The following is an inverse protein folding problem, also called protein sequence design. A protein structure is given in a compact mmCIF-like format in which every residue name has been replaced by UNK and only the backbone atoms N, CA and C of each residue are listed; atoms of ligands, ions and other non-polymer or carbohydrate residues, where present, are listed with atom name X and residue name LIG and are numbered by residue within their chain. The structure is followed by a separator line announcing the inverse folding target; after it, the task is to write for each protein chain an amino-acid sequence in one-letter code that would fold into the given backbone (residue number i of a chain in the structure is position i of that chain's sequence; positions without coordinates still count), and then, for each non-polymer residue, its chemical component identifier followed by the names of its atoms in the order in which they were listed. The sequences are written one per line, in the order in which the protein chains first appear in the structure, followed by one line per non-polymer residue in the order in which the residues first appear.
data_IF_858972492891
#
_entry.id   IF_858972492891
#
_cell.length_a   1.000
_cell.length_b   1.000
_cell.length_c   1.000
_cell.angle_alpha   90.00
_cell.angle_beta   90.00
_cell.angle_gamma   90.00
#
_symmetry.space_group_name_H-M   'P 1'
#
loop_
_entity.id
_entity.type
_entity.pdbx_description
1 polymer ?
#
# COMPACT_ATOMS: atom_id res chain seq x y z
N UNK A 1 -6.92 -2.44 -26.99
CA UNK A 1 -7.20 -1.11 -26.53
C UNK A 1 -7.89 -1.19 -24.98
N UNK A 2 -8.45 -2.20 -24.61
CA UNK A 2 -9.12 -1.71 -23.22
C UNK A 2 -8.15 -1.67 -21.67
N UNK A 3 -6.65 -1.60 -22.04
CA UNK A 3 -5.89 -1.56 -21.00
C UNK A 3 -5.64 0.09 -20.34
N UNK A 4 -6.06 0.79 -21.39
CA UNK A 4 -6.23 2.25 -21.25
C UNK A 4 -6.97 2.98 -20.47
N UNK A 5 -8.33 2.20 -20.33
CA UNK A 5 -10.03 2.40 -19.05
C UNK A 5 -9.31 2.16 -17.95
N UNK A 6 -8.43 1.40 -17.35
CA UNK A 6 -8.05 0.58 -16.15
C UNK A 6 -7.06 1.22 -15.83
N UNK A 7 -6.27 2.09 -16.25
CA UNK A 7 -5.41 2.83 -15.50
C UNK A 7 -6.09 4.37 -14.83
N UNK A 8 -6.81 4.83 -16.03
CA UNK A 8 -7.82 6.11 -15.40
C UNK A 8 -8.19 5.72 -14.02
N UNK A 9 -9.03 4.47 -13.90
CA UNK A 9 -9.59 4.73 -12.96
C UNK A 9 -9.19 4.48 -11.58
N UNK A 10 -7.99 3.67 -11.54
CA UNK A 10 -7.10 3.65 -10.41
C UNK A 10 -6.72 5.25 -10.03
N UNK A 11 -6.17 6.01 -10.54
CA UNK A 11 -5.52 7.64 -10.76
C UNK A 11 -6.19 8.73 -10.42
N UNK A 12 -7.25 8.82 -10.67
CA UNK A 12 -8.76 9.50 -10.27
C UNK A 12 -8.76 9.73 -8.68
N UNK A 13 -8.94 8.68 -7.87
CA UNK A 13 -9.05 8.93 -6.53
C UNK A 13 -7.55 9.11 -5.89
N UNK A 14 -6.51 8.80 -6.02
CA UNK A 14 -5.76 9.45 -5.49
C UNK A 14 -5.41 11.04 -6.09
N UNK A 15 -4.98 11.24 -6.93
CA UNK A 15 -5.79 12.63 -7.76
C UNK A 15 -6.12 13.65 -6.72
N UNK A 16 -7.73 13.14 -6.83
CA UNK A 16 -8.79 13.97 -5.78
C UNK A 16 -8.30 14.08 -4.34
N UNK A 17 -7.44 12.78 -3.56
CA UNK A 17 -7.33 12.66 -2.47
C UNK A 17 -6.22 13.96 -2.41
N UNK A 18 -4.90 13.91 -2.92
CA UNK A 18 -4.06 14.70 -3.24
C UNK A 18 -4.67 15.90 -3.67
N UNK A 19 -5.93 16.44 -3.88
CA UNK A 19 -6.39 17.84 -4.45
C UNK A 19 -6.98 18.58 -3.26
N UNK A 20 -7.54 17.23 -2.35
CA UNK A 20 -8.63 17.70 -1.33
C UNK A 20 -7.70 18.01 -0.37
N UNK A 21 -6.60 17.29 0.24
CA UNK A 21 -5.51 17.65 0.91
C UNK A 21 -4.88 19.21 0.85
N UNK A 22 -4.31 19.38 -0.24
CA UNK A 22 -4.16 20.76 -0.98
C UNK A 22 -4.87 21.70 -0.50
N UNK A 23 -6.10 21.60 -0.94
CA UNK A 23 -7.32 22.74 -0.97
C UNK A 23 -7.28 22.45 0.65
N UNK A 24 -7.12 21.52 1.72
CA UNK A 24 -7.54 21.82 2.63
C UNK A 24 -6.09 22.58 3.65
N UNK A 25 -5.08 22.33 2.84
CA UNK A 25 -3.51 23.03 3.45
C UNK A 25 -3.96 24.31 3.02
N UNK A 26 -4.16 24.90 1.98
CA UNK A 26 -4.75 26.66 2.03
C UNK A 26 -6.13 27.01 2.33
N UNK A 27 -5.54 27.33 3.50
CA UNK A 27 -6.97 28.12 4.47
C UNK A 27 -6.28 29.32 4.00
N UNK A 28 -7.29 30.19 3.98
CA UNK A 28 -7.30 31.66 3.31
C UNK A 28 -6.17 32.51 4.54
N UNK A 29 -5.28 33.23 4.19
CA UNK A 29 -4.59 33.93 4.68
C UNK A 29 -5.22 34.87 5.09
N UNK A 30 -5.51 35.47 6.25
CA UNK A 30 -6.22 36.72 6.79
C UNK A 30 -5.78 37.82 5.88
N UNK A 31 -6.31 39.17 4.98
CA UNK A 31 -5.80 39.54 4.27
C UNK A 31 -4.92 40.90 5.10
N UNK A 32 -3.90 41.15 4.36
CA UNK A 32 -2.92 42.14 5.28
C UNK A 32 -3.30 43.47 6.03
N UNK A 33 -3.22 43.73 7.25
CA UNK A 33 -3.93 44.63 7.82
C UNK A 33 -3.34 45.44 7.20
N UNK A 34 -3.87 46.83 6.85
CA UNK A 34 -3.68 48.49 6.29
C UNK A 34 -3.14 49.15 6.85
N UNK A 35 -1.86 49.63 6.04
CA UNK A 35 -0.65 49.87 6.80
C UNK A 35 -1.00 51.28 7.97
N UNK A 36 -1.00 50.18 8.95
CA UNK A 36 -0.99 51.20 10.32
C UNK A 36 0.54 50.58 10.99
N UNK A 37 1.12 51.64 11.53
CA UNK A 37 2.44 51.75 11.78
C UNK A 37 2.26 49.88 13.27
N UNK A 38 3.80 49.42 13.73
CA UNK A 38 4.28 48.38 14.17
C UNK A 38 2.94 48.28 15.33
N UNK A 39 2.54 49.55 15.76
CA UNK A 39 1.68 49.20 16.90
C UNK A 39 0.49 48.61 17.13
N UNK A 40 -0.10 48.85 15.56
CA UNK A 40 -1.65 48.43 15.18
C UNK A 40 -1.64 46.78 14.88
N UNK A 41 -0.54 46.33 14.06
CA UNK A 41 -0.17 44.56 13.57
C UNK A 41 -0.31 44.50 15.62
N UNK A 42 0.78 44.88 16.21
CA UNK A 42 0.79 44.08 18.09
C UNK A 42 -1.04 44.44 18.31
N UNK A 43 -1.86 45.31 18.23
CA UNK A 43 -3.28 45.21 18.55
C UNK A 43 -4.20 44.30 18.06
N UNK A 44 -4.07 44.31 16.71
CA UNK A 44 -4.39 43.26 15.98
C UNK A 44 -4.25 41.89 16.48
N UNK A 45 -3.11 41.61 16.70
CA UNK A 45 -3.08 40.05 17.11
C UNK A 45 -3.30 40.24 18.60
N UNK A 46 -4.15 41.15 19.20
CA UNK A 46 -4.60 40.69 20.47
C UNK A 46 -3.00 40.66 21.43
N UNK A 47 -2.09 40.88 20.89
CA UNK A 47 -1.01 40.51 22.42
C UNK A 47 -0.97 42.47 22.95
N UNK A 48 -0.95 42.05 24.43
CA UNK A 48 -1.41 43.15 25.35
C UNK A 48 0.27 44.07 24.73
N UNK A 49 -0.33 45.39 25.01
CA UNK A 49 1.04 46.28 25.26
C UNK A 49 1.93 46.05 26.24
N UNK A 50 3.10 46.07 26.13
CA UNK A 50 4.29 45.67 26.72
C UNK A 50 4.21 46.59 28.54
N UNK A 51 3.56 47.84 28.14
CA UNK A 51 3.08 48.10 29.81
C UNK A 51 2.20 47.98 30.52
N UNK A 52 1.38 46.83 29.96
CA UNK A 52 0.32 46.72 30.77
C UNK A 52 1.10 44.99 31.10
N UNK A 53 1.57 44.00 30.11
CA UNK A 53 1.83 42.71 30.80
C UNK A 53 2.56 43.38 32.01
N UNK A 54 3.75 44.18 31.55
CA UNK A 54 4.71 44.43 33.07
C UNK A 54 3.51 44.95 34.37
N UNK A 55 2.50 45.70 34.21
CA UNK A 55 1.84 46.33 35.25
C UNK A 55 0.95 44.48 35.90
N UNK A 56 0.65 43.72 35.09
CA UNK A 56 -0.06 42.64 35.47
C UNK A 56 0.98 41.85 36.24
N UNK A 57 2.24 41.40 35.57
CA UNK A 57 3.01 40.80 35.70
C UNK A 57 3.79 41.15 37.54
N UNK A 58 3.79 42.75 37.83
CA UNK A 58 4.02 43.36 39.04
C UNK A 58 3.44 43.33 40.37
N UNK A 59 2.18 42.43 40.09
CA UNK A 59 1.38 42.08 40.95
C UNK A 59 0.62 43.31 41.29
N UNK A 60 0.13 44.19 40.56
CA UNK A 60 -0.85 45.57 40.69
C UNK A 60 -2.26 45.08 40.42
N UNK A 61 -2.66 44.19 39.68
CA UNK A 61 -3.54 43.59 39.63
C UNK A 61 -3.57 41.72 40.21
N UNK A 62 -4.61 41.28 41.29
CA UNK A 62 -4.43 39.74 41.39
C UNK A 62 -5.22 38.65 40.48
N UNK A 63 -4.10 38.28 40.16
CA UNK A 63 -4.42 37.64 38.72
C UNK A 63 -3.14 36.18 38.50
N UNK A 64 -3.37 35.21 38.16
CA UNK A 64 -2.25 33.95 38.07
C UNK A 64 -1.90 34.62 36.91
N UNK A 65 -0.53 35.24 36.82
CA UNK A 65 0.81 35.75 35.73
C UNK A 65 1.44 34.76 35.63
N UNK A 66 1.83 33.56 36.12
CA UNK A 66 2.96 32.55 35.98
C UNK A 66 2.24 31.56 34.95
N UNK A 67 1.07 31.56 34.37
CA UNK A 67 0.32 31.17 33.27
C UNK A 67 0.53 31.68 31.69
N UNK A 68 0.21 33.15 31.72
CA UNK A 68 0.70 34.11 30.96
C UNK A 68 1.93 34.20 30.16
N UNK A 69 2.99 34.43 31.41
CA UNK A 69 3.89 33.90 31.00
C UNK A 69 4.60 33.17 30.22
N UNK A 70 4.20 32.06 30.53
CA UNK A 70 4.81 30.66 30.31
C UNK A 70 4.05 30.34 28.55
N UNK A 71 3.24 30.73 28.58
CA UNK A 71 2.18 30.59 27.62
C UNK A 71 2.95 31.73 26.16
N UNK A 72 3.21 32.90 26.69
CA UNK A 72 3.96 33.62 25.49
C UNK A 72 5.28 33.63 25.67
N UNK A 73 5.77 33.06 26.02
CA UNK A 73 7.28 32.42 26.02
C UNK A 73 7.62 31.45 25.43
N UNK A 74 6.85 30.26 25.68
CA UNK A 74 6.56 29.39 24.64
C UNK A 74 5.93 29.37 23.12
N UNK A 75 4.86 30.14 23.84
CA UNK A 75 3.93 30.35 22.38
C UNK A 75 3.70 29.08 22.24
N UNK A 76 2.47 28.13 23.07
CA UNK A 76 1.96 27.46 23.06
C UNK A 76 0.81 27.98 22.99
N UNK A 77 -0.26 27.36 22.02
CA UNK A 77 -1.69 28.15 22.40
C UNK A 77 -2.22 27.35 24.15
N UNK A 78 -3.30 28.24 24.37
CA UNK A 78 -3.98 27.95 26.31
C UNK A 78 -4.19 26.67 25.87
N UNK A 79 -4.97 26.49 24.90
CA UNK A 79 -5.94 24.74 25.28
C UNK A 79 -4.74 23.78 25.52
N UNK A 80 -3.74 23.58 25.00
CA UNK A 80 -2.52 22.28 25.34
C UNK A 80 -2.47 21.87 26.80
N UNK A 81 -2.76 23.32 27.36
CA UNK A 81 -2.54 22.89 28.58
C UNK A 81 -3.67 22.81 29.38
N UNK A 82 -4.76 23.66 29.11
CA UNK A 82 -6.36 23.20 29.42
C UNK A 82 -6.70 21.62 29.48
N UNK A 83 -6.29 21.62 28.64
CA UNK A 83 -6.99 19.77 27.80
C UNK A 83 -6.24 18.96 28.65
N UNK A 84 -5.13 19.33 29.83
CA UNK A 84 -4.89 18.00 30.92
C UNK A 84 -3.84 17.11 30.29
N UNK A 85 -4.12 16.72 29.06
CA UNK A 85 -4.00 15.56 28.10
C UNK A 85 -2.16 15.40 27.46
N UNK A 86 -1.99 14.56 28.59
CA UNK A 86 -0.02 14.89 28.27
C UNK A 86 0.50 14.03 26.61
N UNK A 87 -0.70 13.65 25.77
CA UNK A 87 -0.84 13.78 24.55
C UNK A 87 -0.08 14.80 23.48
N UNK A 88 -1.15 15.71 23.89
CA UNK A 88 -0.42 17.19 23.29
C UNK A 88 0.33 17.86 23.85
N UNK A 89 0.80 17.43 24.35
CA UNK A 89 2.34 18.28 25.10
C UNK A 89 3.57 17.11 24.29
N UNK A 90 3.19 16.10 24.15
CA UNK A 90 3.92 15.06 23.86
C UNK A 90 4.46 15.85 21.88
N UNK A 91 2.62 15.59 21.38
CA UNK A 91 2.23 16.33 19.85
C UNK A 91 3.21 17.28 19.59
N UNK A 92 2.58 18.15 19.91
CA UNK A 92 2.91 19.90 19.51
C UNK A 92 4.29 20.21 20.33
N UNK A 93 4.98 19.37 21.29
CA UNK A 93 6.41 19.97 22.25
C UNK A 93 7.44 19.11 21.48
N UNK A 94 7.42 17.81 21.85
CA UNK A 94 8.82 17.00 22.00
C UNK A 94 8.44 16.30 20.67
N UNK A 95 7.51 15.88 19.50
CA UNK A 95 7.75 15.35 18.25
C UNK A 95 8.22 16.63 17.55
N UNK A 96 7.80 18.00 17.56
CA UNK A 96 8.51 19.06 16.51
C UNK A 96 10.24 19.42 17.00
N UNK A 97 10.41 19.26 18.73
CA UNK A 97 11.68 19.30 19.18
C UNK A 97 12.27 18.39 18.75
N UNK A 98 12.33 16.74 18.71
CA UNK A 98 12.83 15.96 18.24
C UNK A 98 12.81 16.12 17.08
N UNK A 99 12.35 16.06 15.95
CA UNK A 99 12.54 16.49 14.52
C UNK A 99 13.39 17.51 14.10
N UNK A 100 13.02 18.67 14.97
CA UNK A 100 14.53 19.94 14.44
C UNK A 100 15.75 19.19 15.16
N UNK A 101 16.01 18.81 16.02
CA UNK A 101 17.13 18.01 16.74
C UNK A 101 17.60 16.83 15.70
N UNK A 102 16.74 16.43 15.09
CA UNK A 102 17.75 14.88 14.30
C UNK A 102 17.79 16.14 13.09
N UNK A 103 16.84 16.99 12.45
CA UNK A 103 17.63 17.36 11.01
C UNK A 103 18.63 18.48 11.44
N UNK A 104 18.79 19.41 12.61
CA UNK A 104 19.98 20.18 12.94
C UNK A 104 21.10 18.82 12.97
N UNK A 105 21.35 18.07 13.92
CA UNK A 105 22.19 16.41 13.94
C UNK A 105 22.62 15.97 12.32
N UNK A 106 21.79 16.15 11.54
CA UNK A 106 22.02 15.51 10.10
C UNK A 106 22.88 16.64 9.37
N UNK A 107 22.56 17.85 9.48
CA UNK A 107 23.60 18.57 8.81
C UNK A 107 24.75 18.97 9.43
N UNK A 108 24.82 19.09 10.69
CA UNK A 108 26.15 18.87 11.58
C UNK A 108 27.17 17.59 11.29
N UNK A 109 26.15 16.34 10.77
CA UNK A 109 27.07 15.39 10.55
C UNK A 109 27.64 15.31 9.26
N UNK A 110 26.39 16.05 8.04
CA UNK A 110 27.40 15.97 6.87
C UNK A 110 28.26 17.06 6.81
N UNK A 111 28.10 18.34 7.57
CA UNK A 111 29.01 19.45 6.94
C UNK A 111 30.19 19.00 8.11
N UNK A 112 30.64 17.95 8.76
CA UNK A 112 31.92 17.57 9.22
C UNK A 112 32.81 18.10 10.09
N UNK A 113 31.93 19.41 10.30
CA UNK A 113 33.26 20.80 11.42
C UNK A 113 33.71 20.02 12.64
N UNK A 114 33.08 18.62 13.09
CA UNK A 114 33.59 17.82 13.99
C UNK A 114 34.20 16.39 14.00
N UNK A 115 34.95 16.23 12.96
CA UNK A 115 34.85 14.93 12.60
C UNK A 115 36.03 14.30 13.67
N UNK A 116 36.68 14.59 15.12
CA UNK A 116 37.02 13.46 16.30
C UNK A 116 36.18 13.44 16.96
N UNK A 117 35.11 14.48 17.34
CA UNK A 117 34.36 15.14 18.47
C UNK A 117 32.83 14.24 18.14
N UNK A 118 32.18 13.22 18.07
CA UNK A 118 31.42 13.22 17.64
C UNK A 118 29.96 13.17 18.38
N UNK A 119 30.72 13.28 19.16
CA UNK A 119 29.26 13.67 20.92
C UNK A 119 29.20 14.89 21.06
N UNK A 120 29.94 15.92 20.92
CA UNK A 120 29.90 17.07 20.66
C UNK A 120 28.79 17.47 19.69
N UNK A 121 28.93 16.97 18.77
CA UNK A 121 28.25 17.37 17.18
C UNK A 121 26.24 16.89 17.74
N UNK A 122 26.01 16.05 18.89
CA UNK A 122 25.03 15.48 19.34
C UNK A 122 24.27 16.77 20.03
N UNK A 123 24.95 17.25 21.09
CA UNK A 123 24.76 18.38 21.76
C UNK A 123 24.72 19.67 21.60
N UNK A 124 25.59 20.13 20.32
CA UNK A 124 25.43 21.19 19.41
C UNK A 124 24.29 21.16 19.17
N UNK A 125 23.81 20.40 18.73
CA UNK A 125 22.54 19.81 18.04
C UNK A 125 21.07 20.19 18.45
N UNK A 126 21.64 19.43 20.21
CA UNK A 126 20.36 19.20 20.92
C UNK A 126 20.25 21.24 21.53
N UNK A 127 20.98 21.47 21.69
CA UNK A 127 21.54 23.29 21.94
C UNK A 127 20.84 24.06 20.59
N UNK A 128 21.39 23.94 19.48
CA UNK A 128 20.64 24.59 18.23
C UNK A 128 18.96 24.36 18.22
N UNK A 129 18.53 23.09 18.34
CA UNK A 129 17.14 22.88 18.46
C UNK A 129 16.63 23.61 19.57
N UNK A 130 17.30 23.52 20.73
CA UNK A 130 16.44 24.53 22.06
C UNK A 130 16.23 26.19 21.67
N UNK A 131 17.70 26.71 21.16
CA UNK A 131 17.41 27.81 20.84
C UNK A 131 16.43 28.21 19.60
N UNK A 132 16.40 27.40 18.79
CA UNK A 132 15.41 27.57 17.64
C UNK A 132 13.90 27.37 17.84
N UNK A 133 13.14 26.70 19.36
CA UNK A 133 12.41 26.57 19.91
C UNK A 133 11.62 28.04 20.08
N UNK A 134 12.17 29.03 20.61
CA UNK A 134 11.30 30.21 21.07
C UNK A 134 10.89 31.16 19.59
N UNK A 135 11.43 30.93 18.30
CA UNK A 135 11.06 31.26 17.19
C UNK A 135 9.95 30.56 16.53
N UNK A 136 9.32 30.00 16.75
CA UNK A 136 7.97 29.46 16.25
C UNK A 136 8.31 28.84 14.86
N UNK A 137 9.07 29.08 14.38
CA UNK A 137 9.39 28.64 13.01
C UNK A 137 9.51 26.74 12.58
N UNK A 138 9.97 26.11 13.70
CA UNK A 138 10.18 24.91 14.15
C UNK A 138 9.18 24.06 14.08
N UNK A 139 8.15 24.21 14.39
CA UNK A 139 6.77 23.69 14.35
C UNK A 139 6.43 23.26 12.89
N UNK A 140 5.95 24.72 12.42
CA UNK A 140 5.16 25.06 10.90
C UNK A 140 6.89 23.88 10.32
N UNK A 141 7.67 23.94 10.29
CA UNK A 141 9.00 23.72 9.06
C UNK A 141 8.91 21.67 9.69
N UNK A 142 8.57 21.39 10.92
CA UNK A 142 8.28 19.91 11.19
C UNK A 142 7.36 19.03 10.58
N UNK A 143 6.23 19.52 10.94
CA UNK A 143 4.71 19.74 10.39
C UNK A 143 4.88 19.46 8.85
N UNK A 144 5.22 20.26 8.22
CA UNK A 144 5.57 20.21 6.52
C UNK A 144 6.69 19.25 6.16
N UNK A 145 7.92 18.88 7.31
CA UNK A 145 8.40 17.79 6.64
C UNK A 145 7.14 15.87 6.92
N UNK A 146 7.12 16.01 8.18
CA UNK A 146 6.19 15.10 8.09
C UNK A 146 5.14 14.71 7.27
N UNK A 147 3.71 15.62 6.51
CA UNK A 147 3.45 15.74 5.65
C UNK A 147 3.96 15.55 4.41
N UNK A 148 4.84 16.01 3.99
CA UNK A 148 5.70 15.77 2.94
C UNK A 148 6.31 14.14 2.57
N UNK A 149 6.90 13.75 4.21
CA UNK A 149 7.42 11.86 4.22
C UNK A 149 6.22 11.39 4.09
N UNK A 150 5.46 12.03 4.90
CA UNK A 150 4.11 11.02 5.27
C UNK A 150 3.53 10.73 3.91
N UNK A 151 3.09 11.82 2.78
CA UNK A 151 2.71 11.32 1.63
C UNK A 151 3.59 10.95 0.64
N UNK A 152 4.91 10.89 0.56
CA UNK A 152 5.43 10.17 -0.16
C UNK A 152 5.46 9.01 0.26
N UNK A 153 5.16 8.41 1.77
CA UNK A 153 5.74 7.01 2.01
C UNK A 153 4.39 5.86 1.51
N UNK A 154 2.78 6.65 1.34
CA UNK A 154 1.88 6.52 0.23
C UNK A 154 1.92 6.24 -0.99
N UNK A 155 3.29 7.58 -1.53
CA UNK A 155 2.97 6.89 -2.86
C UNK A 155 3.98 5.47 -3.13
N UNK A 156 5.24 6.05 -2.26
CA UNK A 156 6.21 4.30 -2.74
C UNK A 156 5.00 3.21 -2.09
N UNK A 157 4.54 3.14 -1.23
CA UNK A 157 3.69 2.26 -1.21
C UNK A 157 2.53 1.45 -2.58
N UNK A 158 1.69 3.41 -2.98
CA UNK A 158 1.31 2.72 -4.32
C UNK A 158 1.71 2.27 -5.52
N UNK A 159 3.47 2.20 -5.61
CA UNK A 159 3.73 2.13 -6.40
C UNK A 159 4.14 0.62 -6.60
N UNK A 160 4.95 0.13 -4.59
CA UNK A 160 4.65 -1.00 -4.82
C UNK A 160 3.59 -1.71 -4.80
N UNK A 161 2.42 -1.38 -4.40
CA UNK A 161 1.37 -2.21 -4.75
C UNK A 161 1.11 -2.42 -5.96
N UNK A 162 0.80 -1.80 -6.43
CA UNK A 162 0.45 -1.26 -8.19
C UNK A 162 1.36 -2.85 -9.08
N UNK A 163 2.74 -2.46 -8.63
CA UNK A 163 3.64 -3.43 -9.12
C UNK A 163 3.46 -4.96 -9.02
N UNK A 164 3.38 -5.24 -7.54
CA UNK A 164 3.10 -6.38 -6.82
C UNK A 164 1.95 -6.85 -7.61
N UNK A 165 0.52 -6.20 -7.52
CA UNK A 165 -0.92 -6.71 -8.00
C UNK A 165 -0.25 -6.82 -9.67
N UNK A 166 0.02 -5.92 -10.53
CA UNK A 166 0.46 -6.50 -11.97
C UNK A 166 1.21 -7.60 -11.80
N UNK A 167 2.03 -7.77 -11.24
CA UNK A 167 3.33 -9.50 -11.28
C UNK A 167 2.02 -10.49 -11.13
N UNK A 168 1.41 -10.39 -10.20
CA UNK A 168 0.55 -12.04 -9.21
C UNK A 168 -0.62 -11.58 -10.44
N UNK A 169 -0.95 -10.64 -10.97
CA UNK A 169 -2.10 -11.34 -12.31
C UNK A 169 -1.35 -11.29 -13.29
N UNK A 170 -0.06 -11.21 -13.39
CA UNK A 170 0.46 -12.33 -15.01
C UNK A 170 0.64 -13.17 -14.32
N UNK A 171 1.74 -13.87 -13.11
CA UNK A 171 1.04 -15.04 -12.69
C UNK A 171 0.67 -15.88 -13.07
N UNK A 172 -0.76 -15.61 -12.46
CA UNK A 172 -1.78 -16.06 -12.25
C UNK A 172 -2.52 -16.30 -13.55
N UNK A 173 -2.69 -15.51 -14.38
CA UNK A 173 -2.88 -15.67 -15.82
C UNK A 173 -2.29 -16.79 -16.39
N UNK A 174 -1.08 -17.19 -16.20
CA UNK A 174 -0.32 -17.83 -16.98
C UNK A 174 -0.48 -19.50 -16.13
N UNK A 175 -0.84 -19.42 -14.81
CA UNK A 175 -1.20 -20.50 -14.74
C UNK A 175 -2.68 -21.01 -14.92
N UNK A 176 -3.52 -20.32 -15.25
CA UNK A 176 -4.84 -20.49 -15.67
C UNK A 176 -4.34 -21.20 -17.36
N UNK A 177 -3.85 -20.87 -17.82
CA UNK A 177 -3.95 -20.56 -19.22
C UNK A 177 -3.79 -22.35 -19.42
N UNK A 178 -2.35 -22.73 -18.65
CA UNK A 178 -1.41 -23.86 -18.37
C UNK A 178 -2.58 -25.01 -17.84
N UNK A 179 -3.63 -24.73 -16.89
CA UNK A 179 -4.68 -25.55 -15.97
C UNK A 179 -5.80 -25.52 -17.20
N UNK A 180 -5.95 -24.90 -18.05
CA UNK A 180 -7.30 -24.75 -19.23
C UNK A 180 -6.95 -25.55 -20.45
N UNK A 181 -5.07 -25.50 -20.87
CA UNK A 181 -4.43 -26.81 -21.33
C UNK A 181 -4.28 -27.41 -21.04
N UNK A 182 -3.73 -28.19 -20.04
CA UNK A 182 -4.00 -29.54 -19.78
C UNK A 182 -5.80 -29.89 -19.34
N UNK A 183 -6.67 -29.25 -19.24
CA UNK A 183 -8.01 -29.81 -19.11
C UNK A 183 -8.60 -29.91 -20.46
N UNK A 184 -8.06 -29.30 -21.47
CA UNK A 184 -8.38 -29.42 -22.75
C UNK A 184 -7.70 -30.87 -23.18
N UNK A 185 -6.26 -31.08 -23.01
CA UNK A 185 -6.21 -32.25 -23.83
C UNK A 185 -6.69 -33.69 -22.69
N UNK A 186 -7.11 -33.65 -21.33
CA UNK A 186 -7.52 -34.45 -20.97
C UNK A 186 -8.92 -34.90 -21.48
N UNK A 187 -9.69 -33.54 -21.62
CA UNK A 187 -10.89 -33.62 -22.92
C UNK A 187 -10.65 -34.42 -23.72
N UNK A 188 -9.75 -34.38 -24.26
CA UNK A 188 -9.62 -34.50 -26.11
C UNK A 188 -9.17 -36.31 -26.07
N UNK A 189 -8.40 -36.53 -25.10
CA UNK A 189 -7.84 -37.91 -24.61
C UNK A 189 -8.60 -38.81 -24.07
N UNK A 190 -10.10 -38.68 -23.59
CA UNK A 190 -10.86 -38.90 -23.01
C UNK A 190 -12.40 -39.66 -24.31
N UNK A 191 -12.46 -37.91 -25.20
CA UNK A 191 -13.03 -38.17 -26.41
C UNK A 191 -12.53 -39.56 -27.39
N UNK A 192 -11.05 -39.38 -27.57
CA UNK A 192 -10.49 -40.42 -28.70
C UNK A 192 -10.62 -42.04 -28.28
N UNK A 193 -10.30 -41.96 -26.87
CA UNK A 193 -10.62 -43.08 -26.08
C UNK A 193 -12.41 -43.72 -26.35
N UNK A 194 -13.31 -43.07 -25.95
CA UNK A 194 -14.50 -43.14 -26.07
C UNK A 194 -14.95 -43.64 -27.85
N UNK A 195 -14.39 -42.69 -28.42
CA UNK A 195 -14.41 -42.92 -30.17
C UNK A 195 -13.82 -44.38 -30.17
N UNK A 196 -12.52 -44.97 -29.96
CA UNK A 196 -11.87 -46.46 -30.36
C UNK A 196 -12.70 -47.12 -29.50
N UNK A 197 -13.73 -46.98 -28.27
CA UNK A 197 -14.10 -48.35 -27.57
C UNK A 197 -15.19 -48.67 -28.56
N UNK A 198 -16.14 -47.22 -28.97
CA UNK A 198 -16.89 -47.71 -29.91
C UNK A 198 -16.79 -47.76 -30.92
N UNK A 199 -16.01 -47.44 -31.49
CA UNK A 199 -15.15 -48.70 -33.15
C UNK A 199 -15.21 -49.63 -32.88
N UNK A 200 -14.47 -50.47 -31.54
CA UNK A 200 -14.12 -51.80 -31.65
C UNK A 200 -15.18 -52.08 -31.01
N UNK A 201 -16.20 -52.19 -30.31
CA UNK A 201 -17.55 -53.08 -30.09
C UNK A 201 -18.53 -52.74 -31.17
N UNK A 202 -18.45 -52.04 -31.63
CA UNK A 202 -18.94 -52.04 -33.62
C UNK A 202 -18.67 -52.97 -34.39
N UNK A 203 -17.15 -52.88 -34.43
CA UNK A 203 -16.61 -54.39 -35.02
C UNK A 203 -17.04 -55.56 -34.67
N UNK A 204 -16.73 -55.52 -33.39
CA UNK A 204 -17.10 -56.71 -32.53
C UNK A 204 -18.52 -57.61 -32.98
N UNK A 205 -19.74 -56.07 -32.89
CA UNK A 205 -21.04 -56.68 -33.31
C UNK A 205 -21.15 -57.32 -34.58
N UNK A 206 -20.26 -56.70 -35.40
CA UNK A 206 -20.11 -57.34 -37.07
C UNK A 206 -19.27 -58.23 -37.30
N UNK A 207 -18.64 -58.59 -36.62
CA UNK A 207 -17.76 -59.98 -36.52
C UNK A 207 -18.55 -61.21 -35.59
N UNK A 208 -18.94 -60.88 -34.72
CA UNK A 208 -20.18 -62.10 -34.32
C UNK A 208 -21.27 -62.32 -35.09
N UNK A 209 -21.94 -61.45 -36.10
CA UNK A 209 -23.46 -61.34 -36.89
C UNK A 209 -22.66 -62.34 -38.19
N UNK A 210 -21.26 -62.47 -38.68
CA UNK A 210 -20.57 -62.75 -39.25
C UNK A 210 -20.28 -63.80 -39.09
N UNK A 211 -20.19 -64.65 -37.76
CA UNK A 211 -19.72 -65.95 -37.40
C UNK A 211 -21.46 -66.69 -37.23
N UNK A 212 -22.32 -65.77 -37.13
CA UNK A 212 -23.53 -67.06 -37.44
C UNK A 212 -23.77 -67.59 -38.94
N UNK A 213 -22.90 -66.86 -40.07
CA UNK A 213 -22.85 -67.40 -41.14
C UNK A 213 -21.91 -68.55 -42.15
N UNK A 214 -20.79 -68.44 -40.95
CA UNK A 214 -19.09 -68.81 -41.43
C UNK A 214 -18.82 -70.32 -41.08
N UNK A 215 -18.68 -71.26 -42.05
CA UNK A 215 -18.07 -72.24 -41.94
C UNK A 215 -16.52 -72.66 -41.98
N UNK A 216 -16.13 -73.64 -41.66
CA UNK A 216 -14.81 -74.22 -41.66
C UNK A 216 -13.75 -72.80 -41.41
N UNK A 217 -12.73 -72.66 -42.51
CA UNK A 217 -11.51 -72.02 -41.95
C UNK A 217 -11.76 -70.24 -41.99
N UNK A 218 -12.95 -69.88 -42.64
CA UNK A 218 -13.11 -69.00 -42.26
C UNK A 218 -13.99 -68.50 -40.54
N UNK A 219 -14.34 -69.51 -40.03
CA UNK A 219 -14.72 -69.07 -38.51
C UNK A 219 -13.48 -69.16 -37.69
N UNK A 220 -12.42 -70.05 -37.99
CA UNK A 220 -11.31 -70.24 -36.85
C UNK A 220 -10.66 -68.99 -37.13
N UNK A 221 -10.55 -68.25 -38.34
CA UNK A 221 -10.12 -66.74 -38.29
C UNK A 221 -10.86 -65.56 -37.80
N UNK A 222 -12.21 -65.69 -38.05
CA UNK A 222 -13.32 -64.74 -37.43
C UNK A 222 -12.77 -64.89 -35.42
N UNK A 223 -13.04 -66.15 -35.04
CA UNK A 223 -13.18 -66.48 -33.79
C UNK A 223 -11.14 -65.52 -32.81
N UNK A 224 -10.70 -66.07 -33.80
CA UNK A 224 -8.83 -65.31 -33.65
C UNK A 224 -9.05 -63.42 -33.29
N UNK A 225 -9.53 -63.03 -34.70
CA UNK A 225 -10.11 -61.89 -35.00
C UNK A 225 -10.89 -60.73 -33.98
N UNK A 226 -12.11 -61.71 -33.38
CA UNK A 226 -13.09 -61.54 -31.68
C UNK A 226 -12.27 -61.25 -30.70
N UNK A 227 -10.74 -62.83 -30.75
CA UNK A 227 -9.97 -62.42 -29.64
C UNK A 227 -8.64 -61.56 -29.47
N UNK A 228 -8.62 -60.86 -30.91
CA UNK A 228 -7.89 -59.53 -30.79
C UNK A 228 -8.66 -58.84 -30.36
N UNK A 229 -10.16 -58.05 -30.76
CA UNK A 229 -10.40 -57.20 -30.53
C UNK A 229 -11.13 -57.24 -29.32
N UNK A 230 -11.14 -58.22 -28.52
CA UNK A 230 -11.30 -58.06 -27.07
C UNK A 230 -10.32 -58.31 -26.10
N UNK A 231 -8.95 -58.58 -26.47
CA UNK A 231 -8.05 -58.09 -25.85
C UNK A 231 -7.87 -56.60 -26.01
N UNK A 232 -8.41 -56.23 -26.80
CA UNK A 232 -7.58 -54.52 -27.27
C UNK A 232 -8.76 -54.27 -26.53
N UNK A 233 -10.52 -54.58 -26.27
CA UNK A 233 -11.12 -53.58 -25.23
C UNK A 233 -10.50 -53.85 -24.13
N UNK A 234 -10.27 -54.71 -23.59
CA UNK A 234 -9.50 -54.90 -22.23
C UNK A 234 -8.40 -54.05 -21.89
N UNK A 235 -7.54 -54.12 -23.20
CA UNK A 235 -6.29 -52.71 -22.55
C UNK A 235 -7.19 -51.52 -22.97
N UNK A 236 -8.04 -50.82 -23.99
CA UNK A 236 -8.71 -49.49 -23.76
C UNK A 236 -9.28 -49.31 -22.29
N UNK A 237 -9.93 -50.35 -22.06
CA UNK A 237 -10.67 -50.44 -20.68
C UNK A 237 -9.05 -50.22 -19.41
N UNK A 238 -8.81 -50.64 -19.18
CA UNK A 238 -7.50 -50.59 -18.25
C UNK A 238 -7.14 -49.19 -18.27
N UNK A 239 -6.64 -48.45 -19.69
CA UNK A 239 -6.66 -46.65 -19.95
C UNK A 239 -7.19 -46.07 -19.34
N UNK A 240 -8.45 -46.19 -19.59
CA UNK A 240 -9.56 -45.40 -19.45
C UNK A 240 -9.49 -45.73 -17.84
N UNK A 241 -9.62 -46.83 -17.06
CA UNK A 241 -9.41 -46.65 -15.57
C UNK A 241 -8.10 -45.84 -14.85
N UNK A 242 -6.98 -45.82 -15.87
CA UNK A 242 -5.15 -45.12 -15.35
C UNK A 242 -5.61 -43.81 -15.48
N UNK A 243 -6.64 -43.21 -16.40
CA UNK A 243 -6.94 -41.90 -17.13
C UNK A 243 -7.88 -41.30 -15.78
N UNK A 244 -8.88 -42.13 -15.08
CA UNK A 244 -10.03 -41.81 -13.81
C UNK A 244 -8.81 -41.65 -12.63
N UNK A 245 -8.27 -42.51 -12.68
CA UNK A 245 -7.91 -42.51 -11.72
C UNK A 245 -6.50 -41.24 -11.39
N UNK A 246 -6.22 -40.90 -12.37
CA UNK A 246 -5.26 -39.53 -12.37
C UNK A 246 -6.28 -37.84 -12.04
N UNK A 247 -7.45 -38.23 -12.24
CA UNK A 247 -8.39 -37.42 -12.57
C UNK A 247 -8.81 -37.04 -11.03
N UNK A 248 -8.99 -38.13 -10.12
CA UNK A 248 -9.27 -38.30 -8.53
C UNK A 248 -8.46 -37.74 -7.62
#
# INVERSE_FOLDING_TARGET
MKIKKKICFFLIPVILFMSVALAALVKPTPPPPAKGGLVEVFKAAGIPSWPDTVKTCLGLIPGNCGDMLLNTLIGLPDWVFTSGSIWYLIQYLVIPFLGTWMIMYGFMKELRIFRRARKVNTWLAFLAAFSLYPLHIAYPLTLLMFQIIGAWSVIVFGIIFVIGAWKYGLLRRAQWTSAAAVARTEADTREAIRKQRKSLFNERQILVEEIAYAEGKRLDQLTKRIEQVDNELARIKQQEAAVEEVTE
#
